data_IF_829717590320
#
_entry.id   IF_829717590320
#
_cell.length_a   1.000
_cell.length_b   1.000
_cell.length_c   1.000
_cell.angle_alpha   90.00
_cell.angle_beta   90.00
_cell.angle_gamma   90.00
#
_symmetry.space_group_name_H-M   'P 1'
#
loop_
_entity.id
_entity.type
_entity.pdbx_description
1 polymer ?
#
# COMPACT_ATOMS: atom_id res chain seq x y z
N UNK A 1 -25.84 -0.02 12.90
CA UNK A 1 -25.60 -1.21 12.98
C UNK A 1 -25.16 -2.23 12.43
N UNK A 2 -25.79 -2.62 11.08
CA UNK A 2 -25.40 -3.20 10.51
C UNK A 2 -23.76 -2.98 9.55
N UNK A 3 -24.03 -1.26 9.19
CA UNK A 3 -22.33 -0.76 8.92
C UNK A 3 -21.74 -1.11 9.72
N UNK A 4 -22.15 -0.54 10.89
CA UNK A 4 -20.33 -1.40 11.90
C UNK A 4 -19.91 -2.47 11.79
N UNK A 5 -21.07 -3.30 11.85
CA UNK A 5 -20.44 -5.21 11.17
C UNK A 5 -20.23 -4.74 10.47
N UNK A 6 -20.76 -4.85 9.89
CA UNK A 6 -19.99 -4.45 8.01
C UNK A 6 -18.15 -4.43 8.04
N UNK A 7 -18.20 -2.87 8.88
CA UNK A 7 -16.41 -2.24 8.59
C UNK A 7 -15.57 -3.13 10.10
N UNK A 8 -16.74 -3.37 10.86
CA UNK A 8 -15.91 -4.55 12.03
C UNK A 8 -15.06 -5.31 10.95
N UNK A 9 -15.76 -6.21 10.40
CA UNK A 9 -15.65 -7.55 9.95
C UNK A 9 -14.39 -7.30 8.53
N UNK A 10 -14.67 -6.34 7.73
CA UNK A 10 -13.67 -5.84 6.65
C UNK A 10 -12.57 -5.92 7.50
N UNK A 11 -12.52 -4.72 8.69
CA UNK A 11 -11.17 -4.46 9.03
C UNK A 11 -10.39 -5.59 9.91
N UNK A 12 -11.17 -6.34 10.30
CA UNK A 12 -10.47 -7.30 10.86
C UNK A 12 -9.07 -8.74 9.89
N UNK A 13 -9.85 -9.04 8.83
CA UNK A 13 -9.67 -9.46 6.98
C UNK A 13 -8.58 -8.27 6.49
N UNK A 14 -8.98 -7.35 6.33
CA UNK A 14 -8.24 -6.63 6.02
C UNK A 14 -6.71 -6.13 6.45
N UNK A 15 -6.55 -6.16 7.99
CA UNK A 15 -5.72 -5.83 9.16
C UNK A 15 -4.67 -6.89 8.27
N UNK A 16 -4.88 -8.20 8.28
CA UNK A 16 -4.13 -9.11 8.27
C UNK A 16 -3.96 -9.10 6.55
N UNK A 17 -4.47 -8.70 5.39
CA UNK A 17 -4.14 -8.49 4.35
C UNK A 17 -2.57 -7.74 4.34
N UNK A 18 -3.22 -6.28 4.81
CA UNK A 18 -2.03 -5.43 4.63
C UNK A 18 -0.51 -6.30 5.39
N UNK A 19 -0.68 -6.57 6.14
CA UNK A 19 0.87 -7.56 6.73
C UNK A 19 1.13 -8.80 5.72
N UNK A 20 0.32 -9.56 4.78
CA UNK A 20 0.98 -9.84 4.12
C UNK A 20 1.25 -9.76 2.85
N UNK A 21 0.92 -8.13 2.47
CA UNK A 21 0.87 -7.75 0.88
C UNK A 21 2.75 -7.17 1.52
N UNK A 22 3.08 -6.71 2.69
CA UNK A 22 3.77 -6.26 3.48
C UNK A 22 5.21 -7.45 3.06
N UNK A 23 4.68 -8.81 3.54
CA UNK A 23 5.86 -9.94 3.24
C UNK A 23 6.07 -10.05 1.92
N UNK A 24 4.70 -10.00 0.78
CA UNK A 24 4.93 -10.28 -0.28
C UNK A 24 6.21 -9.60 -1.10
N UNK A 25 6.24 -7.75 -1.10
CA UNK A 25 6.74 -7.07 -1.60
C UNK A 25 8.88 -7.38 -0.82
N UNK A 26 8.67 -7.90 0.15
CA UNK A 26 10.21 -8.50 0.83
C UNK A 26 10.22 -9.54 -0.22
N UNK A 27 9.50 -10.62 -0.23
CA UNK A 27 9.29 -11.70 -1.21
C UNK A 27 9.87 -11.04 -2.44
N UNK A 28 9.59 -10.73 -3.04
CA UNK A 28 9.41 -9.79 -4.54
C UNK A 28 10.95 -9.30 -4.55
N UNK A 29 11.60 -8.42 -3.54
CA UNK A 29 12.51 -7.55 -3.50
C UNK A 29 14.36 -8.59 -3.41
N UNK A 30 13.71 -9.62 -2.49
CA UNK A 30 14.55 -11.02 -2.13
C UNK A 30 15.15 -11.58 -3.58
N UNK A 31 13.50 -11.93 -4.78
CA UNK A 31 13.65 -12.59 -5.72
C UNK A 31 14.31 -11.71 -6.58
N UNK A 32 14.14 -10.23 -6.75
CA UNK A 32 14.52 -9.19 -7.73
C UNK A 32 16.24 -9.21 -7.62
N UNK A 33 16.30 -9.12 -6.15
CA UNK A 33 18.06 -9.68 -5.96
C UNK A 33 18.76 -10.45 -6.19
N UNK A 34 17.96 -11.65 -6.07
CA UNK A 34 18.89 -12.78 -6.57
C UNK A 34 19.36 -12.65 -7.57
N UNK A 35 18.31 -12.75 -8.73
CA UNK A 35 18.45 -12.34 -10.35
C UNK A 35 19.62 -11.55 -10.83
N UNK A 36 19.30 -10.23 -10.12
CA UNK A 36 20.89 -9.31 -10.15
C UNK A 36 21.76 -9.64 -9.69
N UNK A 37 21.99 -10.18 -8.84
CA UNK A 37 23.22 -10.71 -7.82
C UNK A 37 23.61 -11.86 -9.14
N UNK A 38 22.92 -12.69 -10.01
CA UNK A 38 23.14 -14.07 -10.89
C UNK A 38 23.50 -13.44 -12.38
N UNK A 39 23.02 -12.36 -12.82
CA UNK A 39 23.51 -11.83 -13.80
C UNK A 39 24.83 -10.77 -13.77
N UNK A 40 25.14 -10.15 -12.82
CA UNK A 40 26.33 -9.69 -12.22
C UNK A 40 27.02 -10.52 -12.25
N UNK A 41 27.22 -11.75 -12.06
CA UNK A 41 27.93 -13.02 -11.30
C UNK A 41 28.08 -14.28 -12.32
N UNK A 42 27.62 -14.33 -14.31
CA UNK A 42 27.16 -15.00 -14.46
C UNK A 42 28.61 -15.69 -14.92
N UNK A 43 29.16 -14.96 -15.37
CA UNK A 43 30.68 -15.28 -15.76
C UNK A 43 31.47 -16.03 -14.35
N UNK A 44 31.50 -15.72 -13.40
CA UNK A 44 32.01 -16.26 -11.91
C UNK A 44 31.19 -17.85 -12.16
N UNK A 45 29.81 -17.88 -12.04
CA UNK A 45 28.95 -18.82 -12.39
C UNK A 45 28.80 -19.82 -13.44
N UNK A 46 29.56 -19.43 -14.29
CA UNK A 46 29.55 -20.72 -15.75
C UNK A 46 30.48 -20.67 -15.61
N UNK A 47 32.00 -20.14 -14.92
CA UNK A 47 32.90 -20.92 -14.76
C UNK A 47 33.30 -22.25 -13.45
N UNK A 48 32.56 -21.75 -13.00
CA UNK A 48 32.15 -22.82 -11.82
C UNK A 48 31.09 -24.13 -12.06
N UNK A 49 30.65 -23.87 -13.20
CA UNK A 49 29.26 -24.65 -13.38
C UNK A 49 28.27 -24.82 -12.40
N UNK A 50 27.70 -23.20 -11.21
CA UNK A 50 27.40 -23.49 -10.48
C UNK A 50 25.37 -22.93 -10.66
N UNK A 51 25.27 -23.25 -11.81
CA UNK A 51 23.96 -22.90 -12.62
C UNK A 51 22.99 -23.83 -11.63
N UNK A 52 22.97 -24.97 -11.19
CA UNK A 52 22.29 -26.31 -11.05
C UNK A 52 21.64 -25.04 -9.72
N UNK A 53 22.94 -24.82 -8.64
CA UNK A 53 23.25 -24.54 -6.99
C UNK A 53 22.11 -22.95 -7.46
N UNK A 54 22.78 -22.08 -8.29
CA UNK A 54 21.85 -20.79 -8.18
C UNK A 54 20.23 -21.18 -8.69
N UNK A 55 20.26 -22.35 -9.47
CA UNK A 55 18.71 -22.43 -10.27
C UNK A 55 18.01 -23.35 -8.98
N UNK A 56 18.51 -23.79 -8.13
CA UNK A 56 18.00 -23.98 -6.72
C UNK A 56 17.81 -22.89 -5.28
N UNK A 57 18.62 -21.94 -5.70
CA UNK A 57 18.32 -20.74 -4.73
C UNK A 57 17.17 -19.99 -5.21
N UNK A 58 16.49 -20.02 -6.72
CA UNK A 58 15.80 -18.98 -7.57
C UNK A 58 14.47 -20.05 -7.10
N UNK A 59 14.17 -21.47 -7.39
CA UNK A 59 13.35 -22.23 -6.88
C UNK A 59 12.68 -21.79 -5.64
N UNK A 60 13.44 -22.11 -4.71
CA UNK A 60 13.39 -21.73 -3.25
C UNK A 60 12.69 -20.07 -3.02
N UNK A 61 13.24 -19.03 -3.38
CA UNK A 61 12.87 -17.97 -3.53
C UNK A 61 11.54 -17.84 -4.20
N UNK A 62 11.30 -18.43 -5.45
CA UNK A 62 10.29 -18.02 -6.25
C UNK A 62 9.10 -18.64 -5.04
N UNK A 63 9.15 -20.14 -5.11
CA UNK A 63 8.06 -20.80 -3.56
C UNK A 63 7.79 -19.91 -2.90
N UNK A 64 8.40 -18.98 -1.67
CA UNK A 64 8.21 -18.52 -0.98
C UNK A 64 7.27 -17.42 -1.55
N UNK A 65 7.43 -16.78 -2.05
CA UNK A 65 6.75 -15.28 -2.72
C UNK A 65 5.43 -16.28 -3.45
N UNK A 66 5.10 -17.64 -4.15
CA UNK A 66 4.08 -18.31 -4.30
C UNK A 66 3.07 -18.60 -3.11
N UNK A 67 3.82 -19.01 -2.35
CA UNK A 67 3.44 -19.83 -1.02
C UNK A 67 2.51 -18.67 -0.10
N UNK A 68 3.09 -17.39 -0.37
CA UNK A 68 2.52 -16.02 0.22
C UNK A 68 1.80 -15.64 -0.46
N UNK A 69 1.69 -15.84 -1.95
CA UNK A 69 0.86 -14.84 -2.86
C UNK A 69 -0.57 -15.71 -2.48
N UNK A 70 -0.44 -17.00 -2.74
CA UNK A 70 -2.19 -17.90 -2.33
C UNK A 70 -2.71 -17.43 -1.02
N UNK A 71 -1.72 -17.40 -0.06
CA UNK A 71 -2.49 -16.78 1.06
C UNK A 71 -2.99 -15.34 1.11
N UNK A 72 -2.84 -14.66 0.30
CA UNK A 72 -3.01 -13.46 -0.37
C UNK A 72 -4.31 -13.18 -0.74
N UNK A 73 -4.21 -14.39 -1.92
CA UNK A 73 -5.62 -14.80 -3.07
C UNK A 73 -6.56 -15.04 -1.81
N UNK A 74 -6.03 -16.05 -0.97
CA UNK A 74 -7.28 -16.85 0.25
C UNK A 74 -8.14 -15.44 1.08
N UNK A 75 -7.00 -14.92 1.35
CA UNK A 75 -8.23 -13.43 2.29
C UNK A 75 -8.66 -12.50 1.35
N UNK A 76 -7.54 -12.29 -0.28
CA UNK A 76 -8.98 -11.44 -0.50
C UNK A 76 -10.12 -12.33 -1.26
N UNK A 77 -10.30 -13.76 -1.33
CA UNK A 77 -11.24 -14.12 -1.67
C UNK A 77 -11.95 -14.04 -0.55
N UNK A 78 -12.07 -14.33 0.53
CA UNK A 78 -12.74 -14.14 2.20
C UNK A 78 -13.77 -12.71 2.08
N UNK A 79 -12.37 -11.81 1.91
CA UNK A 79 -13.34 -10.43 1.47
C UNK A 79 -14.07 -10.26 0.51
N UNK A 80 -13.80 -10.93 -0.88
CA UNK A 80 -14.60 -10.34 -1.60
C UNK A 80 -16.34 -11.49 -1.34
N UNK A 81 -15.90 -12.32 -0.83
CA UNK A 81 -17.16 -13.14 -0.35
C UNK A 81 -17.84 -12.51 1.13
N UNK A 82 -17.31 -11.52 1.88
CA UNK A 82 -17.97 -10.55 2.94
C UNK A 82 -18.75 -10.00 2.36
N UNK A 83 -18.00 -8.83 1.34
CA UNK A 83 -18.24 -8.16 0.56
C UNK A 83 -19.77 -8.26 -0.09
N UNK A 84 -19.74 -9.15 -1.15
CA UNK A 84 -20.91 -9.70 -2.03
C UNK A 84 -22.16 -9.97 -1.21
N UNK A 85 -21.93 -10.81 -0.28
CA UNK A 85 -23.08 -11.50 0.60
C UNK A 85 -23.30 -10.35 1.62
N UNK A 86 -22.58 -9.43 2.21
CA UNK A 86 -23.50 -8.20 2.87
C UNK A 86 -24.22 -7.15 1.96
N UNK A 87 -23.41 -6.63 0.46
CA UNK A 87 -23.98 -5.95 -0.52
C UNK A 87 -25.72 -6.67 -0.93
N UNK A 88 -25.85 -7.90 -0.81
CA UNK A 88 -26.70 -8.33 -0.98
C UNK A 88 -28.07 -8.34 -0.14
N UNK A 89 -27.67 -8.84 1.05
CA UNK A 89 -28.65 -8.57 2.29
C UNK A 89 -28.97 -6.71 2.51
N UNK A 90 -28.09 -6.34 2.14
CA UNK A 90 -28.26 -4.88 1.76
C UNK A 90 -29.61 -4.42 0.87
N UNK A 91 -29.42 -5.18 0.01
CA UNK A 91 -30.72 -4.76 -1.53
C UNK A 91 -31.72 -5.67 -0.58
N UNK A 92 -31.66 -6.82 -0.12
CA UNK A 92 -32.72 -7.38 0.48
C UNK A 92 -33.51 -7.01 1.73
N UNK A 93 -32.46 -6.12 2.19
CA UNK A 93 -33.29 -5.80 4.03
C UNK A 93 -34.61 -4.39 4.05
N UNK A 94 -34.50 -3.80 3.26
CA UNK A 94 -35.85 -2.53 3.12
C UNK A 94 -36.60 -3.41 2.55
N UNK A 95 -37.04 -4.53 2.04
CA UNK A 95 -37.88 -4.87 0.96
C UNK A 95 -38.31 -6.01 2.44
N UNK A 96 -37.49 -7.03 3.10
CA UNK A 96 -38.18 -7.70 4.08
C UNK A 96 -38.28 -6.80 5.39
N UNK A 97 -38.47 -5.52 5.92
CA UNK A 97 -38.38 -4.56 7.00
C UNK A 97 -39.98 -3.89 6.59
N UNK A 98 -40.49 -3.57 5.21
CA UNK A 98 -41.62 -3.11 4.84
C UNK A 98 -42.21 -3.85 4.21
N UNK A 99 -42.47 -5.35 3.85
CA UNK A 99 -43.11 -6.39 4.00
C UNK A 99 -44.39 -6.65 4.60
N UNK A 100 -44.79 -6.47 5.78
CA UNK A 100 -45.07 -6.28 6.76
C UNK A 100 -46.99 -5.27 6.51
N UNK A 101 -45.86 -4.37 6.42
CA UNK A 101 -46.91 -2.52 6.73
C UNK A 101 -47.13 -2.84 4.26
N UNK A 102 -47.22 -3.75 3.47
CA UNK A 102 -47.16 -3.54 2.18
C UNK A 102 -48.17 -4.59 2.29
N UNK A 103 -48.03 -5.70 3.02
CA UNK A 103 -49.07 -6.72 3.13
C UNK A 103 -50.46 -6.50 4.04
N UNK A 104 -50.49 -5.14 5.05
CA UNK A 104 -51.27 -4.65 5.70
C UNK A 104 -52.31 -3.54 5.08
N UNK A 105 -51.53 -3.54 3.76
CA UNK A 105 -52.20 -2.34 3.09
C UNK A 105 -51.74 -0.82 3.55
N UNK A 106 -50.86 -0.69 4.28
CA UNK A 106 -50.82 0.63 4.93
C UNK A 106 -49.55 1.44 3.75
N UNK A 107 -49.09 0.75 3.04
CA UNK A 107 -48.30 1.09 1.76
C UNK A 107 -48.53 0.48 0.54
N UNK A 108 -48.47 0.90 -0.58
CA UNK A 108 -48.24 0.69 -2.18
C UNK A 108 -46.98 -0.02 -2.49
N UNK A 109 -47.12 -0.16 -3.67
CA UNK A 109 -46.05 -0.94 -4.25
C UNK A 109 -45.64 -0.15 -4.69
N UNK A 110 -45.44 0.79 -4.92
CA UNK A 110 -44.54 2.36 -5.04
C UNK A 110 -43.85 2.86 -4.25
N UNK A 111 -44.34 2.89 -2.77
CA UNK A 111 -44.10 3.43 -1.49
C UNK A 111 -43.09 2.15 -1.50
N UNK A 112 -43.65 0.86 -0.82
CA UNK A 112 -42.67 -0.01 -1.34
C UNK A 112 -40.91 -0.35 -2.00
N UNK A 113 -40.95 0.44 -3.18
CA UNK A 113 -40.13 0.70 -4.27
C UNK A 113 -39.12 1.93 -3.61
N UNK A 114 -40.37 2.57 -3.73
CA UNK A 114 -39.46 4.14 -2.90
C UNK A 114 -38.28 4.37 -1.76
N UNK A 115 -38.97 3.12 -0.69
CA UNK A 115 -38.53 3.00 0.69
C UNK A 115 -36.86 2.22 0.32
N UNK A 116 -37.26 1.17 -0.68
CA UNK A 116 -35.84 0.46 -0.97
C UNK A 116 -34.97 1.07 -1.48
N UNK A 117 -35.63 2.09 -3.06
CA UNK A 117 -34.19 2.69 -3.26
C UNK A 117 -33.80 4.49 -2.38
N UNK A 118 -34.44 4.92 -1.59
CA UNK A 118 -33.93 5.48 -0.53
C UNK A 118 -32.68 4.74 0.46
N UNK A 119 -33.23 3.74 0.94
CA UNK A 119 -32.24 2.72 1.60
C UNK A 119 -31.12 2.92 1.10
N UNK A 120 -31.29 2.29 -0.14
CA UNK A 120 -30.17 2.29 -1.27
C UNK A 120 -29.14 2.95 -1.65
N UNK A 121 -29.57 4.41 -1.65
CA UNK A 121 -28.77 5.89 -1.56
C UNK A 121 -28.19 6.14 -0.77
N UNK A 122 -28.87 5.82 0.65
CA UNK A 122 -28.60 6.39 1.89
C UNK A 122 -26.86 5.40 2.05
N UNK A 123 -26.92 3.77 1.93
CA UNK A 123 -26.30 3.09 2.18
C UNK A 123 -25.22 3.35 1.15
N UNK A 124 -25.43 3.50 -0.32
CA UNK A 124 -24.34 4.16 -1.16
C UNK A 124 -23.35 5.19 -0.33
N UNK A 125 -24.05 6.08 -0.38
CA UNK A 125 -23.62 7.37 -0.02
C UNK A 125 -22.40 7.49 1.51
N UNK A 126 -23.00 6.18 2.31
CA UNK A 126 -22.33 6.18 3.46
C UNK A 126 -21.02 5.20 3.20
N UNK A 127 -21.32 3.99 2.40
CA UNK A 127 -20.68 3.30 1.87
C UNK A 127 -19.07 3.89 0.81
N UNK A 128 -19.50 5.16 0.11
CA UNK A 128 -18.56 5.92 -0.20
C UNK A 128 -17.41 6.47 0.44
N UNK A 129 -18.12 7.11 2.26
CA UNK A 129 -16.87 7.10 2.67
C UNK A 129 -15.97 6.40 3.22
N UNK A 130 -16.12 5.20 3.45
CA UNK A 130 -14.97 4.43 3.33
C UNK A 130 -14.72 3.96 2.43
N UNK A 131 -14.98 4.14 1.27
CA UNK A 131 -14.25 3.50 0.16
C UNK A 131 -13.20 4.83 -0.18
N UNK A 132 -13.72 5.41 -0.16
CA UNK A 132 -12.71 7.02 -0.25
C UNK A 132 -11.38 7.55 0.54
N UNK A 133 -11.82 6.64 2.20
CA UNK A 133 -10.98 6.87 3.14
C UNK A 133 -9.58 5.93 2.62
N UNK A 134 -9.37 5.07 2.22
CA UNK A 134 -7.97 4.55 1.38
C UNK A 134 -7.37 5.37 0.95
N UNK A 135 -8.09 6.25 0.07
CA UNK A 135 -7.60 6.76 -1.23
C UNK A 135 -6.75 8.23 -0.95
N UNK A 136 -7.82 8.65 0.41
CA UNK A 136 -7.60 9.94 1.40
C UNK A 136 -6.27 9.40 2.29
N UNK A 137 -5.94 8.54 2.98
CA UNK A 137 -4.85 7.94 3.25
C UNK A 137 -3.54 8.18 2.64
N UNK A 138 -3.38 7.53 1.11
CA UNK A 138 -2.60 7.74 0.55
C UNK A 138 -2.54 9.05 0.10
N UNK A 139 -3.27 9.83 -0.05
CA UNK A 139 -2.60 11.15 -0.39
C UNK A 139 -2.22 11.73 0.92
N UNK A 140 -2.85 11.69 1.84
CA UNK A 140 -2.33 12.41 2.95
C UNK A 140 -0.75 11.79 2.97
N UNK A 141 -0.45 10.83 2.78
CA UNK A 141 0.68 9.94 3.17
C UNK A 141 1.85 10.96 1.59
N UNK A 142 1.15 10.83 0.53
CA UNK A 142 2.13 11.94 -0.50
C UNK A 142 2.26 13.35 0.24
N UNK A 143 1.24 14.01 0.75
CA UNK A 143 1.02 15.43 1.03
C UNK A 143 2.53 15.41 2.37
N UNK A 144 2.25 14.62 3.06
CA UNK A 144 3.49 14.28 4.38
C UNK A 144 4.51 14.18 3.63
N UNK A 145 4.85 13.62 2.78
CA UNK A 145 6.54 13.70 2.23
C UNK A 145 6.42 14.51 1.87
N UNK A 146 5.85 15.12 0.60
CA UNK A 146 6.34 16.31 -0.11
C UNK A 146 6.72 17.38 0.93
N UNK A 147 5.51 17.57 1.82
CA UNK A 147 6.06 18.89 3.23
C UNK A 147 7.46 18.72 3.84
N UNK A 148 7.82 17.29 3.92
CA UNK A 148 8.98 16.58 4.43
C UNK A 148 10.07 17.12 3.82
N UNK A 149 10.27 16.89 2.36
CA UNK A 149 11.20 17.37 1.57
C UNK A 149 11.09 18.68 1.75
N UNK A 150 10.09 20.03 1.38
CA UNK A 150 10.61 20.72 1.16
C UNK A 150 10.71 21.23 3.16
N UNK A 151 10.48 20.89 3.80
CA UNK A 151 11.17 21.06 5.27
C UNK A 151 13.04 21.13 4.99
N UNK A 152 13.16 19.49 4.87
CA UNK A 152 14.84 19.98 5.16
C UNK A 152 15.17 20.54 3.63
N UNK A 153 14.81 20.76 3.02
CA UNK A 153 15.27 21.95 1.27
C UNK A 153 15.20 23.39 1.90
N UNK A 154 14.31 23.64 3.00
CA UNK A 154 14.24 24.82 3.42
C UNK A 154 15.67 24.55 4.45
N UNK A 155 15.79 24.06 5.80
CA UNK A 155 17.11 23.50 6.94
C UNK A 155 18.08 24.02 5.79
N UNK A 156 18.13 22.37 4.58
CA UNK A 156 19.82 22.61 3.80
C UNK A 156 19.79 23.83 3.54
N UNK A 157 18.81 25.36 3.08
CA UNK A 157 18.78 26.30 2.02
C UNK A 157 19.64 27.22 3.70
N UNK A 158 19.54 26.95 4.76
CA UNK A 158 19.57 27.68 5.96
C UNK A 158 20.92 27.10 6.66
N UNK A 159 21.54 26.07 6.21
CA UNK A 159 22.95 25.68 6.40
C UNK A 159 23.82 26.81 6.08
N UNK A 160 24.38 27.40 6.59
CA UNK A 160 25.59 28.01 6.20
C UNK A 160 26.49 27.02 5.69
N UNK A 161 27.06 27.25 4.68
CA UNK A 161 28.29 26.41 4.35
C UNK A 161 29.60 26.40 5.13
N UNK A 162 29.83 25.21 5.93
CA UNK A 162 30.51 25.04 6.84
C UNK A 162 32.09 25.58 6.16
N UNK A 163 32.36 25.58 4.91
CA UNK A 163 33.33 25.75 4.06
C UNK A 163 33.43 27.67 3.85
N UNK A 164 34.08 28.17 4.26
CA UNK A 164 34.26 29.88 3.77
C UNK A 164 35.31 29.47 2.50
N UNK A 165 34.91 29.17 1.45
CA UNK A 165 35.74 29.40 0.11
C UNK A 165 35.90 30.90 -0.09
N UNK A 166 37.44 31.18 0.45
CA UNK A 166 38.18 32.63 -0.08
C UNK A 166 38.45 31.92 -1.27
N UNK A 167 37.80 32.93 -2.44
CA UNK A 167 38.29 32.82 -3.28
C UNK A 167 39.66 33.70 -3.82
N UNK A 168 40.73 33.42 -3.90
CA UNK A 168 41.78 33.93 -4.53
C UNK A 168 42.10 33.30 -5.65
N UNK A 169 42.08 34.63 -6.55
CA UNK A 169 42.98 34.81 -7.80
C UNK A 169 44.22 34.11 -7.85
N UNK A 170 44.45 33.06 -8.16
CA UNK A 170 45.96 32.81 -8.35
C UNK A 170 46.30 32.10 -9.28
N UNK A 171 48.01 32.99 -10.07
CA UNK A 171 48.19 32.54 -11.95
C UNK A 171 48.27 31.06 -11.99
N UNK A 172 47.74 30.16 -11.13
CA UNK A 172 48.54 29.04 -10.71
C UNK A 172 47.24 28.01 -10.90
N UNK A 173 46.44 27.53 -11.52
CA UNK A 173 45.90 25.96 -11.39
C UNK A 173 45.90 25.03 -10.61
N UNK A 174 46.36 25.54 -9.21
CA UNK A 174 46.61 24.49 -8.18
C UNK A 174 45.01 25.15 -7.06
N UNK A 175 44.55 24.02 -6.56
CA UNK A 175 43.52 24.21 -5.62
C UNK A 175 44.45 24.05 -4.13
N UNK A 176 44.46 24.98 -3.55
CA UNK A 176 45.14 24.90 -2.26
C UNK A 176 43.88 24.55 -1.11
N UNK A 177 44.25 23.98 -0.19
CA UNK A 177 42.92 23.39 1.20
C UNK A 177 43.95 23.64 2.00
N UNK A 178 43.74 24.77 3.16
CA UNK A 178 44.66 25.03 4.08
C UNK A 178 44.60 24.03 5.28
N UNK A 179 43.25 23.99 5.74
CA UNK A 179 42.62 23.54 6.30
C UNK A 179 41.54 22.31 6.64
N UNK A 180 41.72 21.15 6.33
CA UNK A 180 40.59 20.05 5.75
C UNK A 180 39.86 19.14 7.04
N UNK A 181 38.94 19.83 7.12
CA UNK A 181 38.83 18.78 8.80
C UNK A 181 37.19 17.96 7.95
N UNK A 182 37.38 16.85 8.08
CA UNK A 182 36.11 16.19 7.43
C UNK A 182 35.60 15.35 9.11
N UNK A 183 34.13 15.65 8.93
CA UNK A 183 33.31 14.85 9.62
C UNK A 183 32.57 13.75 8.87
N UNK A 184 32.52 12.86 9.25
CA UNK A 184 31.94 11.69 9.08
C UNK A 184 30.19 11.96 9.43
N UNK A 185 29.32 11.72 8.51
CA UNK A 185 28.39 11.80 9.37
C UNK A 185 27.90 10.24 10.57
N UNK A 186 27.69 11.07 11.50
CA UNK A 186 27.15 10.28 12.18
C UNK A 186 25.86 9.32 11.73
N UNK A 187 25.73 7.53 12.18
CA UNK A 187 25.06 6.51 12.00
C UNK A 187 23.78 6.80 12.58
#
# INVERSE_FOLDING_TARGET
VYSIVGTGLTHLIGKKLVGLNFVQQRYEADFRFSMMRMRENAESVAFYSGEKQEGGVFKKRFKLLLDNFWKIVEKQKQLVWLNSGYSQIAIIFPFVVAMPRYLSKEITLGGLIQIASAFGRVQESLSYFVDMYASLAEWRAVVERLTGFGVHMHEVKQEKPQIDLERMESRNDTIVVASLQVELPDD
#
